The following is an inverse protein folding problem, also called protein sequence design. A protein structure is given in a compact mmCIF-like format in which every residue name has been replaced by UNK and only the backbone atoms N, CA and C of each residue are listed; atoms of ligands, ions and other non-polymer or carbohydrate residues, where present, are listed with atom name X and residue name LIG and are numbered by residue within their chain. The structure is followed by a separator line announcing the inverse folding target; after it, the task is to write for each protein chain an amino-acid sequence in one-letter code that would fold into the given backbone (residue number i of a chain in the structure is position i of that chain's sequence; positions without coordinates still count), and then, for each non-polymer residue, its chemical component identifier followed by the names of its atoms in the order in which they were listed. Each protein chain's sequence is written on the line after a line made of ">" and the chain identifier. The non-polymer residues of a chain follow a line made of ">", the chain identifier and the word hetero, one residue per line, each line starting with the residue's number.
data_IF_505510272554
#
_entry.id   IF_505510272554
#
_cell.length_a   1.000
_cell.length_b   1.000
_cell.length_c   1.000
_cell.angle_alpha   90.00
_cell.angle_beta   90.00
_cell.angle_gamma   90.00
#
_symmetry.space_group_name_H-M   'P 1'
#
loop_
_entity.id
_entity.type
_entity.pdbx_description
1 polymer ?
#
# COMPACT_ATOMS: atom_id res chain seq x y z
N UNK A 1 -21.47 -0.94 5.61
CA UNK A 1 -21.51 -0.25 6.91
C UNK A 1 -21.69 -1.67 7.64
N UNK A 2 -20.53 -1.68 8.68
CA UNK A 2 -20.29 -3.20 9.68
C UNK A 2 -20.30 -2.37 10.89
N UNK A 3 -21.27 -2.69 11.95
CA UNK A 3 -21.06 -2.34 13.61
C UNK A 3 -20.84 -3.70 14.05
N UNK A 4 -20.39 -3.42 15.43
CA UNK A 4 -20.38 -4.65 16.46
C UNK A 4 -20.65 -3.60 17.82
N UNK A 5 -21.79 -4.44 18.13
CA UNK A 5 -22.16 -3.85 19.06
C UNK A 5 -22.76 -2.32 18.88
N UNK A 6 -22.05 -1.40 19.39
CA UNK A 6 -22.86 0.11 19.42
C UNK A 6 -21.70 0.77 18.41
N UNK A 7 -20.23 0.43 17.83
CA UNK A 7 -19.23 0.68 17.61
C UNK A 7 -19.12 0.20 16.07
N UNK A 8 -19.49 1.40 15.00
CA UNK A 8 -19.47 0.92 13.59
C UNK A 8 -17.66 1.07 13.47
N UNK A 9 -17.57 -0.18 13.03
CA UNK A 9 -15.99 -0.63 12.30
C UNK A 9 -15.69 0.07 10.70
N UNK A 10 -17.03 -0.50 9.98
CA UNK A 10 -17.07 0.43 8.47
C UNK A 10 -17.91 1.13 8.26
N UNK A 11 -17.87 2.01 7.61
CA UNK A 11 -18.44 3.21 7.91
C UNK A 11 -19.57 2.87 6.31
N UNK A 12 -19.59 4.31 5.65
CA UNK A 12 -20.20 4.14 4.28
C UNK A 12 -19.14 4.60 3.27
N UNK A 13 -18.59 3.46 2.90
CA UNK A 13 -18.04 2.92 1.35
C UNK A 13 -18.03 2.49 0.48
N UNK A 14 -17.65 3.12 -0.80
CA UNK A 14 -17.68 2.49 -1.95
C UNK A 14 -16.23 1.97 -2.59
N UNK A 15 -15.94 1.21 -3.49
CA UNK A 15 -15.36 0.62 -4.12
C UNK A 15 -15.68 -0.23 -5.34
N UNK A 16 -14.56 -0.10 -6.61
CA UNK A 16 -15.12 -1.10 -7.74
C UNK A 16 -13.94 -1.14 -7.83
N UNK A 17 -13.60 -3.05 -7.73
CA UNK A 17 -12.73 -3.69 -8.21
C UNK A 17 -12.75 -4.56 -9.77
N UNK A 18 -11.48 -3.75 -10.77
CA UNK A 18 -11.43 -4.48 -11.47
C UNK A 18 -11.44 -6.00 -12.13
N UNK A 19 -11.89 -6.61 -13.13
CA UNK A 19 -11.44 -8.20 -13.08
C UNK A 19 -10.50 -8.02 -13.58
N UNK A 20 -9.22 -9.10 -12.65
CA UNK A 20 -7.96 -9.84 -13.05
C UNK A 20 -7.09 -8.46 -12.63
N UNK A 21 -7.34 -7.47 -12.00
CA UNK A 21 -6.54 -6.93 -10.65
C UNK A 21 -6.02 -7.07 -9.80
N UNK A 22 -4.84 -6.89 -9.24
CA UNK A 22 -4.53 -6.77 -7.67
C UNK A 22 -4.56 -5.83 -6.96
N UNK A 23 -5.76 -5.82 -6.39
CA UNK A 23 -6.06 -4.56 -5.55
C UNK A 23 -5.87 -4.68 -4.25
N UNK A 24 -4.93 -3.46 -3.37
CA UNK A 24 -4.88 -4.06 -1.85
C UNK A 24 -5.87 -2.78 -1.12
N UNK A 25 -5.94 -3.48 -0.09
CA UNK A 25 -6.52 -2.75 1.20
C UNK A 25 -5.24 -2.05 2.31
N UNK A 26 -4.72 -1.27 2.22
CA UNK A 26 -3.91 -0.66 2.90
C UNK A 26 -4.12 0.33 4.07
N UNK A 27 -3.72 -0.18 5.18
CA UNK A 27 -3.86 1.26 6.40
C UNK A 27 -3.78 0.83 7.60
N UNK A 28 -3.43 1.82 8.52
CA UNK A 28 -3.19 1.34 10.23
C UNK A 28 -3.89 -0.01 10.69
N UNK A 29 -3.45 -1.00 11.92
CA UNK A 29 -3.79 -1.74 12.40
C UNK A 29 -5.28 -1.20 12.81
N UNK A 30 -6.33 -1.95 13.07
CA UNK A 30 -7.91 -1.39 13.53
C UNK A 30 -8.51 -0.66 12.59
N UNK A 31 -7.90 -0.71 11.41
CA UNK A 31 -8.49 0.65 10.19
C UNK A 31 -9.76 -0.41 9.52
N UNK A 32 -10.19 -1.28 9.84
CA UNK A 32 -11.20 -2.25 9.13
C UNK A 32 -10.68 -3.03 8.14
N UNK A 33 -10.21 -3.11 7.80
CA UNK A 33 -9.19 -3.72 6.32
C UNK A 33 -10.01 -5.38 6.40
N UNK A 34 -9.39 -6.25 7.58
CA UNK A 34 -9.66 -7.61 7.38
C UNK A 34 -11.21 -7.84 8.23
N UNK A 35 -11.93 -7.14 8.77
CA UNK A 35 -13.56 -6.98 8.79
C UNK A 35 -14.07 -7.06 7.42
N UNK A 36 -13.39 -6.10 6.40
CA UNK A 36 -14.03 -5.49 5.05
C UNK A 36 -13.55 -7.10 3.98
N UNK A 37 -12.71 -7.36 4.21
CA UNK A 37 -12.14 -8.70 3.46
C UNK A 37 -13.37 -10.05 4.36
N UNK A 38 -13.16 -10.06 5.28
CA UNK A 38 -13.92 -11.22 5.86
C UNK A 38 -15.51 -10.54 5.44
N UNK A 39 -16.26 -9.60 5.30
CA UNK A 39 -17.41 -9.16 4.76
C UNK A 39 -17.66 -9.78 3.34
N UNK A 40 -16.62 -9.63 2.61
CA UNK A 40 -16.83 -9.81 0.87
C UNK A 40 -16.90 -11.46 1.19
N UNK A 41 -15.51 -12.13 1.77
CA UNK A 41 -15.90 -13.73 2.12
C UNK A 41 -16.71 -13.96 2.87
N UNK A 42 -17.64 -13.78 3.27
CA UNK A 42 -18.79 -14.10 3.69
C UNK A 42 -18.76 -14.72 5.20
N UNK A 43 -17.44 -14.01 5.62
CA UNK A 43 -17.59 -14.61 7.55
C UNK A 43 -18.59 -13.57 8.32
N UNK A 44 -18.16 -12.36 7.73
CA UNK A 44 -19.14 -11.30 8.40
C UNK A 44 -20.13 -10.66 7.50
N UNK A 45 -21.50 -10.33 8.64
CA UNK A 45 -22.49 -9.76 7.63
C UNK A 45 -22.38 -8.45 7.43
N UNK A 46 -23.29 -8.00 6.28
CA UNK A 46 -23.11 -6.71 6.04
C UNK A 46 -24.03 -6.13 6.50
N UNK A 47 -24.48 -4.95 7.13
CA UNK A 47 -25.85 -4.60 8.16
C UNK A 47 -26.54 -3.44 7.30
N UNK A 48 -25.76 -3.01 6.29
CA UNK A 48 -26.27 -1.72 5.32
C UNK A 48 -25.33 -1.85 4.00
N UNK A 49 -25.52 -1.30 2.96
CA UNK A 49 -25.14 -1.32 1.69
C UNK A 49 -25.21 -2.70 1.19
N UNK A 50 -24.37 -2.95 -0.08
CA UNK A 50 -24.29 -4.04 -1.32
C UNK A 50 -22.96 -4.08 -0.95
N UNK A 51 -22.41 -5.50 -1.34
CA UNK A 51 -21.11 -6.23 -1.97
C UNK A 51 -21.88 -7.10 -3.29
N UNK A 52 -21.39 -6.65 -4.33
CA UNK A 52 -21.54 -7.68 -5.59
C UNK A 52 -20.55 -8.28 -6.08
N UNK A 53 -20.46 -8.90 -7.06
CA UNK A 53 -19.93 -9.68 -7.67
C UNK A 53 -20.45 -10.19 -9.36
N UNK A 54 -19.75 -8.59 -9.97
CA UNK A 54 -20.38 -8.41 -11.43
C UNK A 54 -22.03 -7.91 -11.02
N UNK A 55 -23.29 -8.44 -11.40
CA UNK A 55 -24.36 -8.03 -11.43
C UNK A 55 -25.16 -8.96 -10.29
N UNK A 56 -24.20 -9.74 -9.39
CA UNK A 56 -24.64 -10.64 -8.04
C UNK A 56 -24.46 -9.98 -6.89
N UNK A 57 -25.58 -9.57 -6.25
CA UNK A 57 -25.44 -9.25 -4.82
C UNK A 57 -25.02 -10.49 -4.00
N UNK A 58 -24.04 -10.30 -3.22
CA UNK A 58 -23.55 -11.58 -2.37
C UNK A 58 -23.49 -11.31 -1.06
N UNK A 59 -24.40 -10.72 -0.41
CA UNK A 59 -24.74 -9.96 0.90
C UNK A 59 -24.95 -11.42 1.54
N UNK A 60 -26.49 -12.08 0.63
CA UNK A 60 -26.94 -13.28 1.57
C UNK A 60 -26.34 -15.09 0.74
N UNK A 61 -25.50 -14.92 0.50
CA UNK A 61 -24.51 -16.15 -0.16
C UNK A 61 -23.75 -16.52 0.84
N UNK A 62 -23.96 -17.59 1.09
CA UNK A 62 -22.99 -18.45 2.45
C UNK A 62 -21.67 -18.34 1.63
N UNK A 63 -20.85 -18.37 2.80
CA UNK A 63 -19.32 -18.64 2.08
C UNK A 63 -18.45 -19.94 1.44
N UNK A 64 -19.09 -20.97 1.16
CA UNK A 64 -19.02 -22.14 0.60
C UNK A 64 -19.57 -22.14 -0.83
N UNK A 65 -20.86 -21.24 -0.85
CA UNK A 65 -21.02 -20.79 -2.74
C UNK A 65 -20.58 -19.55 -3.12
N UNK A 66 -20.14 -18.78 -2.72
CA UNK A 66 -19.46 -17.76 -3.08
C UNK A 66 -18.22 -17.61 -3.89
N UNK A 67 -17.55 -19.24 -3.97
CA UNK A 67 -16.92 -19.46 -4.98
C UNK A 67 -15.37 -18.87 -4.98
N UNK A 68 -15.10 -18.20 -3.88
CA UNK A 68 -13.45 -17.46 -3.50
C UNK A 68 -12.07 -18.55 -3.27
N UNK A 69 -11.35 -18.59 -3.38
CA UNK A 69 -10.29 -18.67 -2.78
C UNK A 69 -9.80 -18.12 -1.38
N UNK A 70 -9.13 -18.32 -0.58
CA UNK A 70 -8.40 -17.70 1.01
C UNK A 70 -7.31 -18.08 1.03
N UNK A 71 -6.93 -16.92 1.42
CA UNK A 71 -5.01 -17.30 1.94
C UNK A 71 -5.12 -16.04 3.13
N UNK A 72 -5.29 -17.40 4.60
CA UNK A 72 -4.94 -16.53 5.89
C UNK A 72 -3.85 -15.91 6.39
N UNK A 73 -3.58 -15.15 7.15
CA UNK A 73 -2.24 -14.60 8.01
C UNK A 73 -1.48 -15.60 8.34
N UNK A 74 -2.22 -16.65 8.74
CA UNK A 74 -1.96 -18.11 9.73
C UNK A 74 -1.82 -18.87 8.59
N UNK A 75 -1.78 -18.85 6.93
CA UNK A 75 -1.76 -19.78 6.21
C UNK A 75 -2.90 -20.69 6.44
N UNK A 76 -3.14 -21.49 7.23
CA UNK A 76 -4.24 -22.10 7.60
C UNK A 76 -3.83 -24.04 7.21
N UNK A 77 -2.80 -24.38 6.98
CA UNK A 77 -2.81 -25.09 6.20
C UNK A 77 -3.01 -26.49 7.41
N UNK A 78 -3.35 -27.87 6.54
CA UNK A 78 -3.65 -28.19 7.44
C UNK A 78 -2.09 -29.67 7.78
N UNK A 79 -2.05 -29.42 8.82
CA UNK A 79 -0.55 -30.44 9.74
C UNK A 79 -0.42 -31.61 9.41
N UNK A 80 -1.48 -32.48 9.51
CA UNK A 80 -1.67 -34.16 9.03
C UNK A 80 -1.80 -34.42 7.99
N UNK A 81 -1.53 -33.80 6.58
CA UNK A 81 -1.38 -33.82 5.41
C UNK A 81 -0.37 -33.54 4.68
N UNK A 82 0.40 -34.51 3.77
CA UNK A 82 1.56 -33.99 2.58
C UNK A 82 0.88 -32.70 2.12
N UNK A 83 2.34 -31.56 1.28
CA UNK A 83 1.65 -30.57 0.47
C UNK A 83 0.96 -30.97 -0.49
N UNK A 84 0.73 -32.19 -1.48
CA UNK A 84 -0.05 -32.82 -2.52
C UNK A 84 -1.75 -33.10 -1.86
N UNK A 85 -1.50 -33.54 -0.68
CA UNK A 85 -2.84 -33.61 -0.17
C UNK A 85 -3.54 -32.42 0.53
N UNK A 86 -2.89 -31.61 1.10
CA UNK A 86 -3.17 -30.11 1.39
C UNK A 86 -3.85 -29.51 0.23
N UNK A 87 -3.30 -29.47 -1.12
CA UNK A 87 -4.06 -29.04 -2.48
C UNK A 87 -5.33 -29.71 -3.02
N UNK A 88 -5.18 -30.88 -3.16
CA UNK A 88 -5.66 -31.85 -3.72
C UNK A 88 -7.34 -31.79 -2.64
N UNK A 89 -7.20 -31.45 -1.34
CA UNK A 89 -8.54 -31.49 -0.61
C UNK A 89 -9.57 -30.40 -1.44
N UNK A 90 -9.68 -29.70 -1.30
CA UNK A 90 -10.82 -28.94 -2.49
C UNK A 90 -11.02 -29.19 -3.56
N UNK A 91 -10.50 -30.08 -4.43
CA UNK A 91 -10.94 -30.73 -5.63
C UNK A 91 -11.67 -32.11 -5.22
N UNK A 92 -11.32 -32.65 -4.15
CA UNK A 92 -12.24 -33.61 -3.72
C UNK A 92 -13.62 -33.88 -3.49
N UNK A 93 -13.03 -32.41 -2.46
CA UNK A 93 -14.81 -31.79 -2.22
C UNK A 93 -15.61 -31.38 -3.05
N UNK A 94 -14.98 -31.12 -4.62
CA UNK A 94 -15.73 -30.51 -5.46
C UNK A 94 -16.23 -32.29 -6.66
N UNK A 95 -16.04 -33.44 -6.06
CA UNK A 95 -15.86 -34.66 -6.87
C UNK A 95 -15.74 -34.48 -7.65
N UNK A 96 -14.18 -34.01 -8.65
CA UNK A 96 -13.84 -34.30 -9.58
C UNK A 96 -12.96 -36.03 -10.08
N UNK A 97 -13.09 -35.93 -11.21
CA UNK A 97 -12.26 -37.41 -11.59
C UNK A 97 -10.75 -37.50 -11.34
N UNK A 98 -10.14 -38.18 -10.35
CA UNK A 98 -8.68 -38.65 -9.85
C UNK A 98 -7.97 -38.01 -10.97
N UNK A 99 -8.26 -38.38 -12.49
CA UNK A 99 -6.75 -37.69 -13.56
C UNK A 99 -7.11 -36.28 -13.63
N UNK A 100 -8.30 -35.84 -13.44
CA UNK A 100 -8.58 -34.26 -13.57
C UNK A 100 -7.85 -33.56 -12.28
N UNK A 101 -8.11 -34.05 -10.60
CA UNK A 101 -7.46 -33.95 -9.81
C UNK A 101 -5.55 -33.98 -9.57
N UNK A 102 -5.32 -35.02 -9.66
CA UNK A 102 -3.90 -35.05 -10.40
C UNK A 102 -3.21 -33.88 -11.29
N UNK A 103 -3.90 -34.08 -12.54
CA UNK A 103 -3.51 -32.90 -13.80
C UNK A 103 -3.36 -31.46 -12.84
N UNK A 104 -4.53 -31.24 -12.90
CA UNK A 104 -4.69 -29.48 -11.04
C UNK A 104 -3.59 -29.29 -10.39
N UNK A 105 -3.47 -30.28 -9.93
CA UNK A 105 -2.50 -30.43 -8.49
C UNK A 105 -0.86 -30.31 -9.33
N UNK A 106 -0.68 -31.03 -10.02
CA UNK A 106 0.62 -31.56 -10.58
C UNK A 106 0.76 -29.64 -11.34
N UNK A 107 0.19 -29.45 -12.60
CA UNK A 107 0.31 -28.20 -12.56
C UNK A 107 0.17 -26.75 -11.67
N UNK A 108 0.05 -26.87 -10.91
CA UNK A 108 -0.36 -25.79 -9.60
C UNK A 108 0.64 -25.31 -8.63
N UNK A 109 1.36 -26.64 -8.63
CA UNK A 109 2.64 -27.11 -7.76
C UNK A 109 3.76 -26.48 -8.71
N UNK A 110 3.46 -27.04 -9.83
CA UNK A 110 4.75 -26.43 -10.90
C UNK A 110 4.70 -24.69 -10.81
N UNK A 111 3.34 -24.25 -11.17
CA UNK A 111 3.69 -22.66 -10.89
C UNK A 111 3.97 -22.22 -9.81
N UNK A 112 3.20 -22.71 -8.81
CA UNK A 112 4.05 -21.92 -7.53
C UNK A 112 5.74 -22.45 -7.02
N UNK A 113 6.31 -23.48 -8.18
CA UNK A 113 7.45 -24.19 -7.77
C UNK A 113 7.78 -25.02 -6.49
N UNK A 114 6.75 -25.54 -5.95
CA UNK A 114 6.71 -26.26 -5.10
C UNK A 114 6.81 -27.82 -5.34
N UNK A 115 6.83 -28.60 -6.61
CA UNK A 115 6.99 -30.21 -6.96
C UNK A 115 7.64 -30.86 -6.13
N UNK A 116 8.88 -30.76 -5.87
CA UNK A 116 10.18 -31.18 -4.90
C UNK A 116 9.71 -31.57 -3.38
N UNK A 117 8.41 -30.70 -3.02
CA UNK A 117 8.09 -31.07 -1.60
C UNK A 117 6.68 -31.71 -1.70
N UNK A 118 6.14 -32.12 -2.46
CA UNK A 118 5.11 -33.36 -3.06
C UNK A 118 4.55 -34.22 -1.85
N UNK A 119 5.33 -34.93 -1.18
CA UNK A 119 5.16 -35.75 -0.05
C UNK A 119 5.88 -35.12 1.10
N UNK A 120 6.15 -34.03 1.42
CA UNK A 120 6.70 -33.44 2.68
C UNK A 120 5.29 -33.06 3.65
N UNK A 121 5.39 -32.99 4.98
CA UNK A 121 4.37 -32.42 5.86
C UNK A 121 4.64 -30.90 6.19
N UNK A 122 3.93 -30.00 6.44
CA UNK A 122 4.24 -28.63 7.02
C UNK A 122 5.16 -28.60 7.82
N UNK A 123 5.36 -29.22 8.51
CA UNK A 123 6.49 -28.88 9.89
C UNK A 123 7.68 -29.16 9.30
N UNK A 124 7.83 -29.36 8.12
CA UNK A 124 9.41 -29.87 7.14
C UNK A 124 9.64 -28.85 6.61
N UNK A 125 8.71 -27.70 5.95
CA UNK A 125 8.66 -26.68 5.23
C UNK A 125 9.13 -25.11 5.87
N UNK A 126 9.63 -24.83 5.11
CA UNK A 126 10.02 -22.80 5.42
C UNK A 126 8.85 -22.02 5.27
N UNK A 127 8.82 -20.98 5.92
CA UNK A 127 7.22 -20.47 6.13
C UNK A 127 6.73 -20.10 4.55
N UNK A 128 7.61 -19.58 3.77
CA UNK A 128 7.32 -19.11 2.18
C UNK A 128 6.90 -20.15 1.38
N UNK A 129 7.68 -21.51 2.08
CA UNK A 129 7.14 -22.84 1.18
C UNK A 129 5.58 -23.04 2.09
N UNK A 130 5.35 -23.11 3.21
CA UNK A 130 4.15 -23.11 3.59
C UNK A 130 2.97 -21.95 2.66
N UNK A 131 3.36 -20.89 2.62
CA UNK A 131 3.09 -19.96 2.48
C UNK A 131 3.04 -20.59 0.44
N UNK A 132 3.84 -20.87 0.15
CA UNK A 132 3.48 -20.92 -1.38
C UNK A 132 1.92 -22.66 -1.74
N UNK A 133 1.99 -23.48 -0.46
CA UNK A 133 1.53 -24.51 -0.35
C UNK A 133 -0.32 -23.76 -0.10
N UNK A 134 0.17 -22.98 0.65
CA UNK A 134 -1.61 -21.78 0.64
C UNK A 134 -2.44 -21.50 -0.43
N UNK A 135 -1.40 -20.66 -1.09
CA UNK A 135 -1.38 -20.39 -2.29
C UNK A 135 -2.14 -21.08 -2.97
N UNK A 136 -1.31 -22.53 -3.41
CA UNK A 136 -1.76 -23.58 -3.98
C UNK A 136 -2.86 -23.63 -4.34
N UNK A 137 -3.20 -24.39 -2.66
CA UNK A 137 -4.39 -24.86 -2.35
C UNK A 137 -5.81 -23.77 -2.61
N UNK A 138 -5.22 -22.43 -2.18
CA UNK A 138 -6.67 -21.28 -2.55
C UNK A 138 -6.95 -21.59 -4.22
N UNK A 139 -6.01 -21.60 -5.19
CA UNK A 139 -5.96 -21.11 -6.33
C UNK A 139 -6.39 -22.55 -7.28
N UNK A 140 -6.04 -23.58 -6.48
CA UNK A 140 -6.47 -24.87 -7.11
C UNK A 140 -7.54 -25.21 -7.82
N UNK A 141 -8.30 -24.73 -7.08
CA UNK A 141 -10.27 -24.65 -7.26
C UNK A 141 -10.54 -23.90 -8.28
N UNK A 142 -9.61 -23.00 -8.72
CA UNK A 142 -9.89 -22.21 -9.75
C UNK A 142 -11.26 -21.10 -9.17
N UNK A 143 -10.98 -20.63 -8.02
CA UNK A 143 -12.31 -19.68 -7.74
C UNK A 143 -11.95 -18.28 -8.70
N UNK A 144 -12.76 -17.46 -8.44
CA UNK A 144 -13.21 -16.12 -9.17
C UNK A 144 -12.73 -14.88 -8.76
N UNK A 145 -12.18 -14.98 -7.63
CA UNK A 145 -11.53 -14.03 -6.88
C UNK A 145 -10.84 -15.09 -5.96
N UNK A 146 -9.73 -14.52 -5.83
CA UNK A 146 -8.57 -14.16 -4.37
C UNK A 146 -8.62 -13.82 -3.72
N UNK A 147 -9.01 -13.90 -1.99
CA UNK A 147 -9.04 -13.04 -1.09
C UNK A 147 -7.32 -13.57 -0.35
N UNK A 148 -6.55 -12.18 0.04
CA UNK A 148 -5.31 -12.66 0.91
C UNK A 148 -5.39 -11.85 2.60
N UNK A 149 -5.41 -12.33 3.78
CA UNK A 149 -5.54 -11.54 4.97
C UNK A 149 -3.96 -11.57 5.33
N UNK A 150 -3.18 -10.70 5.58
CA UNK A 150 -1.78 -10.32 5.95
C UNK A 150 -0.79 -11.37 5.20
N UNK A 151 -1.02 -12.16 3.97
CA UNK A 151 -0.15 -13.45 4.00
C UNK A 151 1.09 -13.15 4.50
N UNK A 152 1.80 -12.03 4.10
CA UNK A 152 3.28 -12.01 4.16
C UNK A 152 3.87 -11.93 5.77
N UNK A 153 3.07 -11.43 6.58
CA UNK A 153 3.08 -11.12 8.15
C UNK A 153 4.20 -11.72 8.61
N UNK A 154 4.28 -13.34 8.56
CA UNK A 154 5.29 -14.27 9.37
C UNK A 154 6.57 -14.58 8.96
N UNK A 155 6.51 -13.90 7.68
CA UNK A 155 8.27 -13.89 6.84
C UNK A 155 9.23 -13.01 7.04
N UNK A 156 10.26 -13.27 7.47
CA UNK A 156 11.34 -12.20 7.68
C UNK A 156 11.38 -11.67 6.37
N UNK A 157 12.66 -10.19 6.21
CA UNK A 157 12.17 -9.16 5.69
C UNK A 157 12.82 -10.15 4.07
N UNK A 158 14.03 -10.85 3.79
CA UNK A 158 14.37 -11.36 2.72
C UNK A 158 13.01 -12.35 1.91
N UNK A 159 13.19 -12.93 2.59
CA UNK A 159 11.80 -13.61 2.22
C UNK A 159 10.98 -13.29 2.03
N UNK A 160 10.24 -12.20 2.35
CA UNK A 160 9.07 -11.05 2.20
C UNK A 160 9.08 -10.57 0.83
N UNK A 161 10.61 -10.41 0.30
CA UNK A 161 10.50 -9.83 -0.66
C UNK A 161 10.49 -10.75 -2.09
N UNK A 162 11.03 -12.03 -1.60
CA UNK A 162 10.84 -12.96 -2.69
C UNK A 162 9.19 -13.69 -2.91
N UNK A 163 8.63 -13.75 -1.73
CA UNK A 163 7.39 -14.18 -1.81
C UNK A 163 6.29 -13.01 -2.67
N UNK A 164 6.59 -11.97 -2.06
CA UNK A 164 6.20 -10.67 -2.81
C UNK A 164 5.94 -10.73 -4.44
N UNK A 165 7.27 -11.06 -4.76
CA UNK A 165 7.57 -10.98 -6.60
C UNK A 165 6.66 -12.27 -6.71
N UNK A 166 7.07 -13.87 -6.11
CA UNK A 166 5.94 -14.99 -6.57
C UNK A 166 4.75 -14.56 -6.73
N UNK A 167 4.05 -14.18 -5.37
CA UNK A 167 2.55 -13.25 -5.50
C UNK A 167 2.16 -13.19 -6.64
N UNK A 168 2.78 -12.11 -6.71
CA UNK A 168 2.54 -11.22 -8.41
C UNK A 168 2.52 -11.88 -9.35
N UNK A 169 3.65 -12.32 -9.78
CA UNK A 169 3.69 -13.24 -11.30
C UNK A 169 2.70 -14.77 -11.08
N UNK A 170 2.48 -14.97 -10.15
CA UNK A 170 1.42 -16.05 -10.21
C UNK A 170 -0.34 -15.58 -10.19
N UNK A 171 -0.16 -14.30 -9.52
CA UNK A 171 -1.46 -13.88 -10.03
C UNK A 171 -1.35 -13.41 -11.31
N UNK A 172 -0.39 -12.75 -12.04
CA UNK A 172 -0.29 -12.53 -13.21
C UNK A 172 -0.85 -13.24 -14.07
N UNK A 173 -0.07 -14.10 -14.03
CA UNK A 173 0.18 -15.55 -15.23
C UNK A 173 -0.62 -16.29 -14.88
N UNK A 174 -2.51 -16.28 -13.80
CA UNK A 174 -3.35 -16.66 -14.07
C UNK A 174 -4.61 -15.93 -14.49
N UNK A 175 -4.28 -14.75 -14.28
CA UNK A 175 -5.30 -13.58 -13.98
C UNK A 175 -6.49 -13.16 -13.49
N UNK A 176 -5.57 -13.97 -12.25
CA UNK A 176 -7.13 -13.72 -11.38
C UNK A 176 -7.02 -12.64 -10.49
N UNK A 177 -8.89 -12.25 -10.49
CA UNK A 177 -8.67 -11.23 -9.45
C UNK A 177 -8.45 -10.61 -7.67
N UNK A 178 -7.63 -10.55 -7.51
CA UNK A 178 -7.25 -10.50 -6.26
C UNK A 178 -7.60 -8.89 -5.00
N UNK A 179 -8.12 -9.93 -4.02
CA UNK A 179 -8.25 -8.76 -3.15
C UNK A 179 -6.82 -8.72 -1.68
N UNK A 180 -6.19 -7.99 -1.85
CA UNK A 180 -5.14 -8.05 -1.19
C UNK A 180 -5.03 -7.12 0.48
N UNK A 181 -5.14 -7.57 1.31
CA UNK A 181 -4.60 -6.80 2.66
C UNK A 181 -3.05 -6.77 3.26
N UNK A 182 -3.11 -5.81 3.58
CA UNK A 182 -1.56 -5.10 4.15
C UNK A 182 -1.36 -4.38 4.99
N UNK A 183 -0.91 -4.08 6.11
CA UNK A 183 -0.40 -2.97 6.78
C UNK A 183 1.21 -2.40 6.57
N UNK A 184 1.58 -3.21 5.43
CA UNK A 184 2.95 -2.95 4.73
C UNK A 184 2.71 -1.91 3.46
N UNK A 185 3.82 -0.81 3.62
CA UNK A 185 3.24 0.00 2.66
C UNK A 185 4.05 -0.43 1.60
N UNK A 186 5.12 -0.91 1.50
CA UNK A 186 6.10 -1.43 0.71
C UNK A 186 5.71 -2.69 0.05
N UNK A 187 4.79 -3.50 0.74
CA UNK A 187 4.30 -4.71 0.07
C UNK A 187 3.28 -3.86 -1.04
N UNK A 188 2.29 -3.21 -0.52
CA UNK A 188 0.96 -2.39 -1.22
C UNK A 188 1.79 -1.59 -2.76
N UNK A 189 2.86 -0.89 -2.60
CA UNK A 189 3.34 0.01 -3.55
C UNK A 189 4.34 -1.31 -4.57
N UNK A 190 4.36 -2.11 -4.15
CA UNK A 190 5.50 -3.22 -5.15
C UNK A 190 4.36 -4.06 -6.05
N UNK A 191 3.24 -4.19 -5.14
CA UNK A 191 2.56 -5.65 -6.21
C UNK A 191 1.24 -5.05 -6.75
N UNK A 192 0.76 -4.06 -5.92
CA UNK A 192 -0.90 -3.61 -6.70
C UNK A 192 -1.06 -3.23 -7.77
N UNK A 193 -1.66 -3.40 -8.14
CA UNK A 193 -2.31 -2.26 -9.46
C UNK A 193 -3.09 -1.01 -9.05
N UNK A 194 -4.03 -1.94 -8.30
CA UNK A 194 -4.22 -0.15 -7.29
C UNK A 194 -4.59 -0.04 -5.81
N UNK A 195 -4.67 0.83 -5.22
CA UNK A 195 -4.30 0.55 -3.11
C UNK A 195 -5.39 1.40 -3.13
N UNK A 196 -6.65 1.11 -2.17
CA UNK A 196 -7.69 1.74 -1.32
C UNK A 196 -6.53 1.95 0.03
N UNK A 197 -6.22 3.23 0.29
CA UNK A 197 -5.88 3.47 1.81
C UNK A 197 -7.10 3.59 2.79
N UNK A 198 -6.70 2.99 3.81
CA UNK A 198 -8.05 2.75 4.36
C UNK A 198 -7.47 3.68 5.95
N UNK A 199 -8.70 4.34 6.55
CA UNK A 199 -8.16 4.82 8.08
C UNK A 199 -10.04 5.14 8.48
N UNK A 200 -9.94 4.11 10.06
CA UNK A 200 -10.89 4.45 10.69
C UNK A 200 -11.84 3.92 10.09
N UNK A 201 -12.25 3.09 9.15
CA UNK A 201 -13.08 2.76 8.84
C UNK A 201 -14.03 3.16 7.10
N UNK A 202 -13.13 4.40 7.40
CA UNK A 202 -13.32 4.61 5.78
C UNK A 202 -12.50 4.53 4.80
N UNK A 203 -12.58 4.63 3.57
CA UNK A 203 -11.57 4.59 2.44
C UNK A 203 -11.04 6.13 2.34
N UNK A 204 -9.54 6.31 2.03
CA UNK A 204 -8.91 7.79 2.03
C UNK A 204 -8.88 8.11 0.45
N UNK A 205 -8.20 7.66 -0.01
CA UNK A 205 -7.66 7.31 -1.82
C UNK A 205 -7.66 6.01 -1.85
N UNK A 206 -8.22 5.87 -3.34
CA UNK A 206 -7.88 4.86 -4.39
C UNK A 206 -7.68 5.66 -5.56
N UNK A 207 -6.13 4.71 -5.73
CA UNK A 207 -5.33 4.77 -7.03
C UNK A 207 -4.01 3.86 -7.49
N UNK A 208 -3.56 4.23 -8.44
CA UNK A 208 -2.26 3.63 -8.76
C UNK A 208 -1.30 4.06 -7.49
N UNK A 209 -0.16 2.88 -7.21
CA UNK A 209 0.85 3.32 -6.43
C UNK A 209 1.72 4.22 -6.33
N UNK A 210 2.03 4.60 -8.05
CA UNK A 210 2.77 5.82 -8.10
C UNK A 210 1.87 7.32 -7.75
N UNK A 211 0.98 7.22 -7.88
CA UNK A 211 0.23 8.18 -7.81
C UNK A 211 -0.41 8.65 -6.24
N UNK A 212 -0.33 7.39 -5.59
CA UNK A 212 -0.73 7.64 -3.86
C UNK A 212 0.79 8.03 -3.63
N UNK A 213 1.95 7.25 -3.60
CA UNK A 213 2.97 7.88 -3.08
C UNK A 213 3.28 9.47 -3.48
N UNK A 214 3.12 9.82 -4.73
CA UNK A 214 3.32 11.57 -5.26
C UNK A 214 2.50 11.89 -5.26
N UNK A 215 1.17 11.77 -5.31
CA UNK A 215 0.31 12.93 -5.00
C UNK A 215 -1.13 12.37 -4.35
N UNK A 216 -1.10 12.62 -3.13
CA UNK A 216 -1.96 11.58 -1.63
C UNK A 216 -3.18 12.93 -2.33
N UNK A 217 -4.47 12.29 -1.39
CA UNK A 217 -5.50 13.43 -1.48
C UNK A 217 -5.49 14.52 -0.45
N UNK A 218 -5.21 13.54 1.03
CA UNK A 218 -4.98 14.68 2.41
C UNK A 218 -4.40 13.87 3.06
N UNK A 219 -3.56 14.93 4.00
CA UNK A 219 -2.56 15.13 4.92
C UNK A 219 -2.36 13.61 5.26
N UNK A 220 -3.29 12.93 6.06
CA UNK A 220 -3.27 11.30 6.19
C UNK A 220 -2.44 10.53 5.63
N UNK A 221 -2.93 10.52 3.71
CA UNK A 221 -2.46 9.43 3.46
C UNK A 221 -1.06 9.91 2.74
N UNK A 222 -0.41 11.30 2.75
CA UNK A 222 0.50 11.97 2.89
C UNK A 222 1.77 11.26 3.86
N UNK A 223 1.43 11.39 5.24
CA UNK A 223 1.87 10.85 6.16
C UNK A 223 2.27 9.49 6.59
N UNK A 224 1.07 8.77 6.09
CA UNK A 224 0.86 7.47 6.39
C UNK A 224 1.86 6.76 5.07
N UNK A 225 1.49 7.37 3.73
CA UNK A 225 2.35 6.43 2.53
C UNK A 225 3.51 7.18 2.43
N UNK A 226 4.90 6.72 3.16
CA UNK A 226 5.92 7.24 3.26
C UNK A 226 6.14 7.98 4.47
N UNK A 227 7.33 8.76 4.53
CA UNK A 227 7.92 10.07 5.09
C UNK A 227 7.51 11.36 4.38
N UNK A 228 7.34 12.51 4.99
CA UNK A 228 6.86 13.58 4.54
C UNK A 228 7.52 14.64 5.72
N UNK A 229 8.26 15.99 5.25
CA UNK A 229 8.40 16.60 6.09
C UNK A 229 7.27 17.31 5.78
N UNK A 230 6.75 18.29 6.88
CA UNK A 230 5.56 19.42 6.95
C UNK A 230 6.23 20.71 7.16
N UNK A 231 5.51 21.78 6.47
CA UNK A 231 5.95 22.79 6.59
C UNK A 231 4.25 23.99 6.56
N UNK A 232 4.17 25.21 7.03
CA UNK A 232 3.45 26.09 6.63
C UNK A 232 4.28 26.96 5.64
N UNK A 233 3.08 27.31 4.90
CA UNK A 233 3.24 28.66 3.44
C UNK A 233 2.65 28.83 3.77
N UNK A 234 2.49 30.51 2.87
CA UNK A 234 1.64 31.19 3.03
C UNK A 234 2.04 31.60 0.87
N UNK A 235 0.49 31.98 0.44
CA UNK A 235 0.40 32.24 -0.61
C UNK A 235 0.50 33.70 -1.06
N UNK A 236 1.54 33.99 -2.05
CA UNK A 236 2.00 35.31 -2.55
C UNK A 236 1.07 35.54 -3.52
N UNK A 237 0.82 34.27 -4.57
CA UNK A 237 0.30 35.06 -5.99
C UNK A 237 0.13 33.97 -6.63
N UNK A 238 -1.45 33.80 -7.37
CA UNK A 238 -1.44 32.43 -8.08
C UNK A 238 -1.37 33.85 -10.02
N UNK A 239 -0.90 33.56 -10.35
CA UNK A 239 -0.50 33.94 -11.90
C UNK A 239 0.15 32.58 -13.12
N UNK A 240 -0.51 32.67 -14.15
CA UNK A 240 0.10 31.80 -15.02
C UNK A 240 -0.36 30.48 -15.06
N UNK A 241 -0.74 29.88 -14.35
CA UNK A 241 -1.06 28.71 -13.71
C UNK A 241 0.20 28.43 -13.25
N UNK A 242 0.88 28.96 -11.96
CA UNK A 242 1.90 28.81 -10.94
C UNK A 242 1.18 29.66 -9.73
N UNK A 243 1.12 29.15 -9.14
CA UNK A 243 1.39 29.47 -7.40
C UNK A 243 2.68 29.81 -6.69
N UNK A 244 2.94 31.31 -6.48
CA UNK A 244 4.24 31.33 -5.79
C UNK A 244 4.04 31.23 -4.06
N UNK A 245 4.39 30.57 -3.47
CA UNK A 245 4.45 30.59 -2.15
C UNK A 245 5.49 30.94 -1.49
N UNK A 246 5.61 31.12 0.12
CA UNK A 246 6.68 31.21 0.84
C UNK A 246 6.58 30.63 2.21
N UNK A 247 7.36 29.48 2.06
CA UNK A 247 7.62 28.52 3.28
C UNK A 247 8.26 29.37 4.67
N UNK A 248 7.35 28.86 5.91
CA UNK A 248 8.27 29.54 6.90
C UNK A 248 9.87 29.74 7.07
N UNK A 249 10.40 29.00 6.31
CA UNK A 249 12.10 29.02 6.53
C UNK A 249 12.09 29.74 5.96
N UNK A 250 11.52 30.63 4.68
CA UNK A 250 11.91 32.30 4.42
C UNK A 250 11.92 31.27 2.76
N UNK A 251 11.97 29.95 2.16
CA UNK A 251 12.07 29.85 1.16
C UNK A 251 11.13 29.98 -0.08
N UNK A 252 11.16 30.11 -0.96
CA UNK A 252 10.35 30.60 -1.92
C UNK A 252 9.69 29.65 -2.77
N UNK A 253 9.01 29.21 -3.21
CA UNK A 253 8.36 28.10 -4.39
C UNK A 253 7.53 28.37 -5.47
N UNK A 254 7.72 28.41 -6.22
CA UNK A 254 6.71 28.56 -7.36
C UNK A 254 6.06 27.20 -7.96
N UNK A 255 4.80 26.70 -8.14
CA UNK A 255 4.28 25.53 -8.03
C UNK A 255 3.21 25.38 -8.69
N UNK A 256 3.46 24.76 -10.01
CA UNK A 256 1.71 24.49 -10.67
C UNK A 256 0.64 23.46 -10.69
N UNK A 257 -0.36 24.15 -11.02
CA UNK A 257 -1.16 22.82 -11.40
C UNK A 257 -1.83 22.53 -9.50
N UNK A 258 -2.43 24.19 -9.40
CA UNK A 258 -2.79 24.31 -8.42
C UNK A 258 -4.16 24.88 -7.94
N UNK A 259 -5.10 24.36 -7.44
CA UNK A 259 -6.70 25.10 -7.71
C UNK A 259 -6.54 26.11 -7.06
N UNK A 260 -7.60 27.07 -7.35
CA UNK A 260 -7.72 28.62 -7.02
C UNK A 260 -7.29 28.35 -5.49
N UNK A 261 -6.47 29.58 -5.05
CA UNK A 261 -6.12 29.68 -3.32
C UNK A 261 -6.04 31.36 -3.51
N UNK A 262 -6.81 31.57 -2.35
CA UNK A 262 -6.43 33.12 -1.79
C UNK A 262 -5.41 33.44 -1.56
N UNK A 263 -4.75 35.23 -1.94
CA UNK A 263 -3.78 35.30 -1.42
C UNK A 263 -4.04 35.49 -0.37
N UNK A 264 -2.32 35.75 0.37
CA UNK A 264 -2.01 35.28 2.12
C UNK A 264 -2.88 34.57 2.49
N UNK A 265 -3.13 33.15 2.13
CA UNK A 265 -3.70 32.20 2.76
C UNK A 265 -2.81 31.61 3.51
N UNK A 266 -3.07 30.83 4.11
CA UNK A 266 -2.09 29.45 4.90
C UNK A 266 -2.33 28.64 4.20
N UNK A 267 -1.23 27.36 3.65
CA UNK A 267 -1.51 26.15 2.92
C UNK A 267 -0.44 25.28 3.95
N UNK A 268 -0.64 23.72 3.84
CA UNK A 268 0.38 23.19 4.10
C UNK A 268 0.98 22.58 3.12
N UNK A 269 2.42 22.68 3.50
CA UNK A 269 3.29 22.07 2.70
C UNK A 269 4.32 20.88 2.66
N UNK A 270 3.90 19.52 2.22
CA UNK A 270 4.73 18.42 2.50
C UNK A 270 5.79 18.45 1.21
N UNK A 271 6.73 17.92 1.70
CA UNK A 271 7.90 17.45 1.19
C UNK A 271 8.33 16.09 1.24
N UNK A 272 8.56 14.99 0.38
CA UNK A 272 9.57 14.09 0.44
C UNK A 272 10.74 14.43 1.03
N UNK A 273 11.13 13.42 1.79
CA UNK A 273 12.86 13.55 2.16
C UNK A 273 13.53 13.29 1.04
N UNK A 274 13.30 12.50 0.41
CA UNK A 274 14.24 12.34 -1.41
C UNK A 274 14.24 13.61 -2.56
N UNK A 275 13.29 14.49 -2.01
CA UNK A 275 12.64 15.74 -2.97
C UNK A 275 13.96 17.04 -2.77
N UNK A 276 14.21 16.51 -1.34
CA UNK A 276 15.18 17.86 -0.99
C UNK A 276 16.77 17.98 -1.97
N UNK A 277 17.01 19.47 -2.24
CA UNK A 277 18.64 18.92 -2.62
C UNK A 277 19.61 19.63 -2.18
N UNK A 278 20.96 19.29 -1.84
CA UNK A 278 21.81 20.39 -1.33
C UNK A 278 21.92 21.41 -2.56
N UNK A 279 22.52 22.31 -2.15
CA UNK A 279 22.53 23.68 -3.14
C UNK A 279 23.11 24.60 -2.54
N UNK A 280 24.24 25.42 -3.60
CA UNK A 280 24.61 27.24 -2.67
C UNK A 280 24.27 27.66 -1.86
N UNK A 281 24.80 28.39 -1.58
CA UNK A 281 24.19 29.19 -0.51
C UNK A 281 23.65 30.16 -1.49
N UNK A 282 22.40 31.22 -0.69
CA UNK A 282 22.12 31.96 -1.36
C UNK A 282 20.30 31.17 -2.43
N UNK A 283 20.52 30.14 -2.98
CA UNK A 283 19.53 29.67 -3.57
C UNK A 283 18.92 28.60 -2.63
N UNK A 284 18.99 28.39 -1.67
CA UNK A 284 18.17 27.05 -0.66
C UNK A 284 18.03 27.97 0.77
N UNK A 285 17.04 27.38 1.38
CA UNK A 285 17.02 27.11 2.98
C UNK A 285 18.06 27.08 4.11
N UNK A 286 19.01 27.65 4.87
CA UNK A 286 20.04 27.62 5.48
C UNK A 286 19.12 26.66 6.52
N UNK A 287 20.03 25.50 6.73
CA UNK A 287 20.20 24.30 7.31
C UNK A 287 20.82 23.87 8.37
N UNK A 288 21.36 23.56 9.33
CA UNK A 288 22.16 22.95 10.52
C UNK A 288 22.21 21.21 10.20
N UNK A 289 23.14 20.65 9.99
CA UNK A 289 22.97 18.77 10.15
C UNK A 289 23.74 18.38 11.42
N UNK A 290 22.22 17.38 12.04
CA UNK A 290 21.76 17.18 13.37
C UNK A 290 22.85 15.88 13.38
N UNK A 291 22.02 15.20 12.47
CA UNK A 291 22.16 13.70 12.41
C UNK A 291 22.76 13.36 11.28
N UNK A 292 23.79 12.29 10.79
CA UNK A 292 24.12 11.49 9.36
C UNK A 292 23.69 10.05 10.08
N UNK A 293 23.05 9.87 9.24
CA UNK A 293 22.93 8.05 8.79
C UNK A 293 23.30 7.60 7.49
N UNK A 294 24.35 6.50 7.17
CA UNK A 294 25.04 6.06 6.40
C UNK A 294 24.19 4.44 6.07
N UNK A 295 23.40 4.77 4.82
CA UNK A 295 22.66 3.50 4.75
C UNK A 295 22.90 2.33 3.50
N UNK A 296 23.99 2.45 3.02
CA UNK A 296 24.54 2.22 1.59
C UNK A 296 24.56 3.11 0.54
N UNK A 297 23.33 2.49 -0.01
CA UNK A 297 22.49 3.59 -1.21
C UNK A 297 22.34 5.03 -0.78
N UNK A 298 21.63 5.67 0.40
CA UNK A 298 21.49 6.62 0.70
C UNK A 298 22.40 7.20 1.75
N UNK A 299 22.09 8.10 2.13
CA UNK A 299 22.47 8.88 3.13
C UNK A 299 21.36 9.82 4.00
N UNK A 300 20.94 9.35 5.58
CA UNK A 300 19.40 10.26 5.80
C UNK A 300 19.92 10.92 6.78
N UNK A 301 19.97 12.36 6.52
CA UNK A 301 20.22 13.40 7.58
C UNK A 301 18.67 13.69 7.92
N UNK A 302 18.78 14.44 9.05
CA UNK A 302 18.42 15.23 10.25
C UNK A 302 19.10 16.41 10.23
N UNK A 303 18.21 17.72 9.88
CA UNK A 303 18.85 19.10 10.03
C UNK A 303 17.95 19.80 10.56
N UNK A 304 18.39 20.86 11.30
CA UNK A 304 17.50 21.89 11.66
C UNK A 304 17.33 23.16 10.94
N UNK A 305 16.42 23.71 10.52
CA UNK A 305 16.19 24.89 9.25
C UNK A 305 16.07 26.07 10.27
N UNK A 306 15.71 25.77 11.49
CA UNK A 306 15.09 27.16 12.08
C UNK A 306 14.00 27.64 12.27
N UNK A 307 13.21 26.55 12.10
CA UNK A 307 11.92 26.12 12.72
C UNK A 307 11.10 25.89 13.65
N UNK A 308 11.90 25.39 14.33
CA UNK A 308 11.63 24.83 15.90
C UNK A 308 11.26 22.98 15.57
N UNK A 309 11.00 22.40 14.47
CA UNK A 309 10.79 21.35 13.77
C UNK A 309 12.34 20.71 12.83
N UNK A 310 12.34 19.17 12.72
CA UNK A 310 13.46 18.51 11.88
C UNK A 310 12.72 18.51 10.87
N UNK A 311 13.93 18.62 9.84
CA UNK A 311 13.89 18.30 8.68
C UNK A 311 14.51 17.00 8.32
N UNK A 312 13.82 15.66 7.99
CA UNK A 312 14.66 14.71 7.05
C UNK A 312 15.23 15.14 5.39
N UNK A 313 16.18 14.54 5.15
CA UNK A 313 16.79 14.05 4.04
C UNK A 313 17.40 13.35 3.49
N UNK A 314 17.09 12.54 2.28
CA UNK A 314 17.30 11.11 1.75
C UNK A 314 18.27 11.96 0.87
N UNK A 315 19.45 11.35 0.82
CA UNK A 315 20.54 11.26 -0.03
C UNK A 315 20.84 10.38 -1.35
N UNK A 316 21.04 10.04 -2.27
CA UNK A 316 21.90 9.00 -2.93
C UNK A 316 23.08 9.28 -3.09
N UNK A 317 23.42 8.03 -2.30
CA UNK A 317 25.21 8.18 -2.24
C UNK A 317 26.10 8.26 -3.80
N UNK A 318 25.12 7.68 -5.14
CA UNK A 318 25.74 7.80 -6.30
C UNK A 318 25.94 9.15 -6.71
N UNK A 319 24.69 9.89 -6.80
CA UNK A 319 24.45 11.42 -7.02
C UNK A 319 25.07 12.18 -5.62
N UNK A 320 25.54 12.15 -4.58
CA UNK A 320 26.59 12.97 -3.46
C UNK A 320 27.66 13.60 -3.90
N UNK A 321 27.42 14.77 -4.16
CA UNK A 321 28.97 15.49 -4.49
C UNK A 321 29.98 15.22 -3.57
N UNK A 322 29.46 15.64 -2.00
CA UNK A 322 29.98 15.35 -1.27
C UNK A 322 28.77 14.56 0.47
N UNK A 323 29.74 14.34 1.27
CA UNK A 323 28.76 13.48 2.63
C UNK A 323 29.22 14.82 3.49
N UNK A 324 27.96 15.48 4.14
CA UNK A 324 27.97 16.44 4.89
C UNK A 324 27.94 16.30 6.59
N UNK A 325 28.76 16.44 7.31
CA UNK A 325 29.00 15.82 8.76
C UNK A 325 28.14 16.71 9.42
N UNK A 326 28.20 15.79 10.95
CA UNK A 326 26.78 16.71 12.04
C UNK A 326 27.76 17.84 12.34
N UNK A 327 27.06 18.85 12.42
CA UNK A 327 27.44 20.72 12.96
C UNK A 327 27.41 21.50 11.65
N UNK A 328 27.70 20.34 10.17
CA UNK A 328 28.02 21.72 8.97
C UNK A 328 26.56 22.53 8.93
N UNK A 329 26.49 23.62 8.54
CA UNK A 329 25.92 24.44 7.73
C UNK A 329 25.51 24.07 6.69
N UNK A 330 24.55 23.91 5.82
CA UNK A 330 23.80 23.26 3.99
C UNK A 330 22.85 24.02 3.95
N UNK A 331 22.84 24.22 2.44
CA UNK A 331 21.74 24.99 2.01
C UNK A 331 20.73 24.01 1.09
N UNK A 332 19.42 24.01 1.75
CA UNK A 332 18.61 22.91 0.71
C UNK A 332 17.72 23.71 0.11
N UNK A 333 17.40 23.19 -1.79
CA UNK A 333 16.46 23.42 -2.32
C UNK A 333 15.42 22.47 -2.43
N UNK A 334 14.49 22.57 -2.78
CA UNK A 334 13.03 21.81 -2.98
C UNK A 334 13.39 21.39 -4.73
N UNK A 335 12.53 20.45 -5.03
CA UNK A 335 11.64 19.84 -6.44
C UNK A 335 10.47 20.32 -6.16
N UNK A 336 10.26 21.32 -6.75
CA UNK A 336 8.97 21.88 -6.97
C UNK A 336 8.05 21.41 -7.46
N UNK A 337 8.58 20.45 -8.50
CA UNK A 337 7.65 19.83 -9.30
C UNK A 337 7.09 18.42 -8.20
N UNK A 338 7.31 17.96 -7.22
CA UNK A 338 7.05 16.99 -6.46
C UNK A 338 6.64 17.41 -4.69
N UNK A 339 6.80 19.30 -5.31
CA UNK A 339 5.42 19.14 -3.53
C UNK A 339 4.10 19.04 -3.34
N UNK A 340 3.22 18.31 -2.49
CA UNK A 340 2.37 19.00 -2.52
C UNK A 340 1.77 19.84 -1.36
N UNK A 341 0.35 20.60 -2.03
CA UNK A 341 0.19 21.31 -1.26
C UNK A 341 -1.67 21.36 -0.95
N UNK A 342 -1.61 21.54 0.79
CA UNK A 342 -3.08 20.67 1.23
C UNK A 342 -3.76 22.42 1.70
N UNK A 343 -4.91 22.05 2.08
CA UNK A 343 -5.73 23.49 2.33
C UNK A 343 -5.34 23.03 4.30
N UNK A 344 -5.17 23.90 5.05
CA UNK A 344 -5.19 23.92 6.14
C UNK A 344 -6.16 23.64 7.10
N UNK A 345 -6.91 23.69 6.67
CA UNK A 345 -8.53 23.77 7.42
C UNK A 345 -8.54 22.26 7.15
N UNK A 346 -9.58 21.87 5.69
CA UNK A 346 -9.91 20.86 5.40
C UNK A 346 -8.95 19.99 5.38
N UNK A 347 -7.00 19.86 5.35
CA UNK A 347 -6.21 18.93 5.26
C UNK A 347 -6.41 18.23 3.49
N UNK A 348 -6.87 18.60 3.39
CA UNK A 348 -7.46 18.11 1.54
C UNK A 348 -6.50 18.51 0.33
N UNK A 349 -6.01 17.73 -0.63
CA UNK A 349 -4.84 18.39 -1.55
C UNK A 349 -5.48 19.62 -2.52
N UNK A 350 -4.68 20.23 -2.61
CA UNK A 350 -5.23 21.42 -3.64
C UNK A 350 -4.38 21.41 -4.92
N UNK A 351 -3.90 20.61 -4.73
CA UNK A 351 -3.00 19.77 -6.42
C UNK A 351 -4.23 19.71 -7.24
N UNK A 352 -4.24 20.22 -8.28
CA UNK A 352 -5.22 20.00 -9.62
C UNK A 352 -5.00 18.50 -9.92
N UNK A 353 -6.35 17.91 -10.67
CA UNK A 353 -6.27 16.35 -11.07
C UNK A 353 -6.02 15.27 -10.77
N UNK A 354 -6.07 15.36 -8.32
CA UNK A 354 -6.14 14.82 -7.44
C UNK A 354 -7.22 14.50 -6.70
N UNK A 355 -7.62 13.56 -7.00
CA UNK A 355 -9.11 13.10 -6.31
C UNK A 355 -9.12 12.23 -5.05
N UNK A 356 -9.95 11.51 -4.70
CA UNK A 356 -10.26 10.52 -3.45
C UNK A 356 -10.13 9.07 -4.05
N UNK A 357 -11.33 9.51 -5.82
CA UNK A 357 -12.05 8.09 -5.78
C UNK A 357 -12.76 7.00 -5.51
N UNK A 358 -13.01 8.01 -4.49
CA UNK A 358 -14.13 6.79 -3.37
C UNK A 358 -15.52 6.69 -4.00
#
# INVERSE_FOLDING_TARGET
>A
MKKYDDNIVIHDLSADIRSGELFTLLGPSGCGKTTLLRMIAGFNTVENGTIAFDDTVINHIPVHKRNFGMVFQNYAIFPNMTVYRNIEYGLKNKKLPKDEIKRRVEAIMETVQISQYRDRYPDKLSGGQQQRVALARAIVVQPQVLLMDEPLSNLDAKLRIEMREAIREVQKHIGITTVYVTHDQEEALAISDRIAVMNKGDIQQIEIPERIYSRPYNTFVADFIGHSNRFTGTVLEQANGKTAIRLQTGLMAEIAGIKPVEKDSEVLVYVRPEEFVFTAAEQGMEAKVLVKRFLGKYIHYIVDCGTGEHVEVTADTSSAERIHEPGETVYLGVNTRRINLFDKQTETTLMEGVESNV
#
